data_IF_725883325740
#
_entry.id   IF_725883325740
#
_cell.length_a   1.000
_cell.length_b   1.000
_cell.length_c   1.000
_cell.angle_alpha   90.00
_cell.angle_beta   90.00
_cell.angle_gamma   90.00
#
_symmetry.space_group_name_H-M   'P 1'
#
loop_
_entity.id
_entity.type
_entity.pdbx_description
1 polymer ?
#
# COMPACT_ATOMS: atom_id res chain seq x y z
N UNK A 1 -7.65 -7.13 -19.86
CA UNK A 1 -6.55 -6.52 -19.80
C UNK A 1 -5.75 -6.80 -19.58
N UNK A 2 -4.45 -7.93 -19.77
CA UNK A 2 -3.74 -8.23 -18.48
C UNK A 2 -2.18 -7.01 -18.84
N UNK A 3 -1.63 -6.32 -18.18
CA UNK A 3 -0.96 -5.16 -17.94
C UNK A 3 0.23 -6.08 -18.69
N UNK A 4 0.82 -5.64 -19.90
CA UNK A 4 2.03 -5.94 -20.60
C UNK A 4 3.27 -6.46 -19.65
N UNK A 5 4.12 -7.38 -19.11
CA UNK A 5 4.91 -7.43 -18.24
C UNK A 5 5.68 -6.44 -18.80
N UNK A 6 6.54 -4.99 -18.20
CA UNK A 6 7.36 -4.08 -18.54
C UNK A 6 8.60 -4.53 -18.67
N UNK A 7 9.71 -4.21 -19.73
CA UNK A 7 10.44 -4.88 -20.61
C UNK A 7 11.91 -4.52 -20.15
N UNK A 8 11.52 -4.21 -18.45
CA UNK A 8 12.73 -3.90 -17.39
C UNK A 8 13.40 -5.13 -16.92
N UNK A 9 14.53 -5.34 -16.56
CA UNK A 9 15.15 -5.89 -15.85
C UNK A 9 14.48 -6.13 -14.64
N UNK A 10 13.47 -7.25 -13.81
CA UNK A 10 13.04 -7.51 -12.56
C UNK A 10 13.99 -6.85 -11.51
N UNK A 11 15.12 -7.10 -11.42
CA UNK A 11 15.99 -7.06 -10.45
C UNK A 11 16.34 -5.28 -10.46
N UNK A 12 16.34 -4.44 -11.16
CA UNK A 12 16.04 -3.15 -10.86
C UNK A 12 15.16 -2.42 -10.20
N UNK A 13 14.36 -2.98 -9.67
CA UNK A 13 13.14 -2.18 -9.59
C UNK A 13 12.69 -2.94 -8.19
N UNK A 14 12.24 -2.05 -6.68
CA UNK A 14 11.82 -2.67 -5.92
C UNK A 14 10.03 -2.46 -5.85
N UNK A 15 9.48 -3.44 -5.51
CA UNK A 15 7.98 -3.33 -5.24
C UNK A 15 7.27 -3.23 -3.74
N UNK A 16 6.27 -2.17 -3.46
CA UNK A 16 6.12 -1.87 -2.58
C UNK A 16 4.63 -2.03 -2.97
N UNK A 17 3.79 -2.42 -1.36
CA UNK A 17 2.41 -3.21 -1.30
C UNK A 17 2.04 -2.80 -0.50
N UNK A 18 0.60 -2.37 -0.09
CA UNK A 18 -0.28 -2.59 0.51
C UNK A 18 -0.46 -3.59 1.24
N UNK A 19 -1.09 -3.72 2.75
CA UNK A 19 -1.87 -5.38 3.71
C UNK A 19 -2.90 -5.95 2.99
N UNK A 20 -3.58 -4.96 1.99
CA UNK A 20 -4.41 -5.81 0.93
C UNK A 20 -3.62 -6.77 0.00
N UNK A 21 -2.91 -6.87 -0.31
CA UNK A 21 -2.62 -7.35 -1.66
C UNK A 21 -1.05 -8.58 -1.25
N UNK A 22 -0.04 -8.14 0.15
CA UNK A 22 0.58 -8.99 0.48
C UNK A 22 0.09 -10.06 1.06
N UNK A 23 0.88 -11.09 0.95
CA UNK A 23 1.04 -12.59 1.23
C UNK A 23 2.14 -12.69 0.65
N UNK A 24 2.66 -13.98 1.43
CA UNK A 24 4.01 -14.93 1.54
C UNK A 24 4.35 -15.53 0.09
N UNK A 25 3.27 -16.22 -0.16
CA UNK A 25 3.03 -17.09 -1.47
C UNK A 25 3.49 -15.69 -2.76
N UNK A 26 2.58 -14.52 -2.64
CA UNK A 26 3.17 -13.85 -3.48
C UNK A 26 4.76 -12.84 -3.92
N UNK A 27 4.99 -13.20 -2.55
CA UNK A 27 6.66 -12.79 -2.32
C UNK A 27 7.68 -13.89 -2.63
N UNK A 28 6.93 -15.38 -2.44
CA UNK A 28 7.87 -16.38 -3.31
C UNK A 28 8.23 -16.07 -4.60
N UNK A 29 7.15 -15.75 -5.26
CA UNK A 29 6.42 -16.05 -6.93
C UNK A 29 7.63 -14.76 -7.13
N UNK A 30 6.86 -13.71 -6.72
CA UNK A 30 8.20 -12.41 -7.13
C UNK A 30 9.03 -12.90 -6.82
N UNK A 31 9.82 -13.88 -6.20
CA UNK A 31 11.38 -13.87 -5.66
C UNK A 31 11.48 -14.77 -7.18
N UNK A 32 10.76 -15.73 -7.45
CA UNK A 32 11.41 -16.39 -8.59
C UNK A 32 11.28 -15.88 -9.65
N UNK A 33 10.27 -14.74 -9.91
CA UNK A 33 10.45 -14.07 -11.12
C UNK A 33 11.89 -12.88 -10.96
N UNK A 34 12.50 -12.93 -9.94
CA UNK A 34 13.94 -12.17 -10.01
C UNK A 34 13.31 -10.46 -9.07
N UNK A 35 12.17 -10.40 -8.84
CA UNK A 35 11.79 -9.34 -8.18
C UNK A 35 11.91 -9.11 -6.56
N UNK A 36 12.63 -7.85 -6.34
CA UNK A 36 12.59 -7.29 -5.08
C UNK A 36 11.19 -6.84 -4.00
N UNK A 37 10.37 -7.33 -3.35
CA UNK A 37 9.35 -7.09 -2.95
C UNK A 37 9.49 -6.73 -1.32
N UNK A 38 8.32 -5.53 -0.84
CA UNK A 38 8.02 -5.33 0.36
C UNK A 38 6.69 -5.18 0.88
N UNK A 39 6.30 -6.07 2.05
CA UNK A 39 4.53 -5.16 2.10
C UNK A 39 4.32 -5.34 3.29
N UNK A 40 3.30 -4.40 3.75
CA UNK A 40 2.83 -4.89 5.33
C UNK A 40 1.86 -5.83 5.23
N UNK A 41 2.10 -6.59 6.28
CA UNK A 41 1.08 -8.20 6.16
C UNK A 41 0.05 -8.26 7.46
N UNK A 42 -0.99 -8.79 6.81
CA UNK A 42 -2.47 -9.03 8.10
C UNK A 42 -1.44 -9.88 8.96
N UNK A 43 -1.93 -10.61 10.19
CA UNK A 43 -1.38 -11.70 10.85
C UNK A 43 -1.93 -13.31 10.32
N UNK A 44 -3.40 -12.71 9.88
CA UNK A 44 -3.75 -14.75 9.01
C UNK A 44 -3.23 -14.82 8.28
N UNK A 45 -2.18 -14.01 7.52
CA UNK A 45 -2.02 -14.45 5.95
C UNK A 45 0.07 -14.86 6.28
N UNK A 46 -0.01 -14.81 7.64
CA UNK A 46 2.00 -15.00 7.81
C UNK A 46 2.01 -16.75 8.09
N UNK A 47 1.36 -17.28 7.44
CA UNK A 47 1.24 -18.63 7.38
C UNK A 47 1.74 -19.83 8.26
N UNK A 48 1.43 -18.89 9.68
CA UNK A 48 1.36 -19.72 10.94
C UNK A 48 3.18 -19.70 11.57
N UNK A 49 3.50 -18.96 10.72
CA UNK A 49 4.70 -18.56 11.06
C UNK A 49 5.07 -17.84 12.92
N UNK A 50 6.10 -18.70 13.38
CA UNK A 50 6.19 -18.86 14.93
C UNK A 50 6.43 -17.29 15.21
N UNK A 51 6.19 -15.79 14.85
CA UNK A 51 6.09 -14.85 15.63
C UNK A 51 5.32 -14.63 16.69
N UNK A 52 5.84 -14.13 18.05
CA UNK A 52 5.50 -13.36 19.17
C UNK A 52 3.80 -12.91 18.61
N UNK A 53 2.83 -13.58 19.52
CA UNK A 53 0.98 -13.41 18.78
C UNK A 53 0.96 -11.69 19.08
N UNK A 54 0.29 -10.72 18.15
CA UNK A 54 -0.19 -10.18 18.49
C UNK A 54 -1.04 -9.65 19.90
N UNK A 55 -1.17 -10.59 20.75
CA UNK A 55 -2.00 -10.36 22.03
C UNK A 55 -0.56 -10.08 23.00
N UNK A 56 0.69 -11.13 22.88
CA UNK A 56 1.33 -10.91 23.85
C UNK A 56 2.22 -9.64 23.24
N UNK A 57 2.74 -9.13 22.22
CA UNK A 57 3.09 -8.10 21.66
C UNK A 57 2.68 -6.98 22.34
N UNK A 58 1.00 -6.96 22.14
CA UNK A 58 0.49 -5.80 23.01
C UNK A 58 1.15 -5.55 24.43
N UNK A 59 1.82 -6.03 25.60
CA UNK A 59 2.07 -6.58 26.30
C UNK A 59 3.49 -5.68 26.71
N UNK A 60 4.46 -5.89 25.08
CA UNK A 60 5.53 -5.44 25.60
C UNK A 60 5.59 -3.97 25.69
N UNK A 61 6.77 -3.44 25.49
CA UNK A 61 7.07 -1.81 25.43
C UNK A 61 7.34 -1.45 23.86
N UNK A 62 6.93 -0.06 23.97
CA UNK A 62 6.91 0.30 22.20
C UNK A 62 8.13 0.43 21.81
N UNK A 63 8.39 0.28 20.66
CA UNK A 63 9.37 -0.25 19.71
C UNK A 63 10.40 -1.37 19.62
N UNK A 64 9.74 -2.47 20.60
CA UNK A 64 9.80 -3.58 20.12
C UNK A 64 9.59 -4.45 19.03
N UNK A 65 10.25 -5.51 18.64
CA UNK A 65 10.57 -6.12 17.78
C UNK A 65 10.23 -8.25 17.99
N UNK A 66 9.72 -8.44 17.09
CA UNK A 66 10.04 -10.24 16.54
C UNK A 66 10.46 -10.23 15.21
N UNK A 67 11.25 -11.43 14.77
CA UNK A 67 11.15 -11.58 13.60
C UNK A 67 11.81 -13.30 13.51
N UNK A 68 11.03 -13.51 11.92
CA UNK A 68 11.97 -14.61 11.39
C UNK A 68 12.24 -15.06 9.87
N UNK A 69 12.99 -15.73 9.49
CA UNK A 69 13.40 -15.85 8.34
C UNK A 69 13.33 -17.31 7.98
N UNK A 70 12.94 -17.26 7.06
CA UNK A 70 12.52 -18.24 6.33
C UNK A 70 13.64 -18.52 5.16
N UNK A 71 14.16 -19.66 5.64
CA UNK A 71 15.87 -19.79 4.63
C UNK A 71 15.21 -20.20 3.43
N UNK A 72 14.14 -21.45 3.54
CA UNK A 72 13.61 -22.00 2.58
C UNK A 72 13.65 -21.54 1.36
N UNK A 73 12.49 -20.50 1.49
CA UNK A 73 11.43 -18.78 0.63
C UNK A 73 12.23 -17.85 0.66
N UNK A 74 13.32 -17.71 1.44
CA UNK A 74 14.18 -16.27 1.54
C UNK A 74 13.41 -15.40 1.94
N UNK A 75 12.28 -15.52 2.86
CA UNK A 75 11.43 -14.48 3.39
C UNK A 75 11.47 -14.28 4.71
N UNK A 76 11.66 -12.61 5.12
CA UNK A 76 11.89 -12.64 6.45
C UNK A 76 10.29 -11.82 7.07
N UNK A 77 9.70 -12.13 7.92
CA UNK A 77 9.00 -10.93 8.83
C UNK A 77 9.30 -10.70 9.99
N UNK A 78 9.13 -9.38 9.98
CA UNK A 78 9.21 -8.26 10.90
C UNK A 78 8.06 -8.03 11.59
N UNK A 79 7.62 -8.32 12.97
CA UNK A 79 6.88 -7.44 13.83
C UNK A 79 7.47 -6.56 14.49
N UNK A 80 6.18 -5.44 14.67
CA UNK A 80 6.49 -4.25 15.64
C UNK A 80 5.30 -3.88 16.46
N UNK A 81 6.09 -3.34 17.71
CA UNK A 81 5.19 -2.88 18.19
C UNK A 81 5.13 -1.04 18.24
N UNK A 82 4.36 -0.30 17.27
CA UNK A 82 4.10 0.76 17.77
C UNK A 82 3.03 1.73 18.30
N UNK A 83 2.51 2.54 17.94
CA UNK A 83 0.51 2.57 18.26
C UNK A 83 0.19 1.06 18.16
N UNK A 84 0.40 0.73 17.16
CA UNK A 84 -0.43 -0.88 16.99
C UNK A 84 0.71 -1.40 16.53
N UNK A 85 0.64 -2.87 16.35
CA UNK A 85 0.98 -4.02 16.05
C UNK A 85 0.97 -4.25 14.38
N UNK A 86 2.65 -3.76 13.80
CA UNK A 86 2.63 -4.14 12.53
C UNK A 86 3.39 -4.87 12.25
N UNK A 87 3.18 -5.38 11.25
CA UNK A 87 4.25 -7.00 10.81
C UNK A 87 4.46 -6.36 9.07
N UNK A 88 5.67 -6.55 8.56
CA UNK A 88 6.08 -6.41 7.39
C UNK A 88 6.70 -7.86 6.90
N UNK A 89 6.41 -8.13 5.92
CA UNK A 89 6.84 -9.41 4.87
C UNK A 89 7.66 -8.61 3.97
N UNK A 90 9.06 -9.23 3.43
CA UNK A 90 10.06 -8.88 2.29
C UNK A 90 10.70 -10.34 2.24
N UNK A 91 11.03 -10.16 1.00
CA UNK A 91 12.36 -10.98 0.45
C UNK A 91 13.39 -10.49 0.01
N UNK A 92 14.18 -9.01 0.26
CA UNK A 92 15.10 -8.79 -0.45
C UNK A 92 15.58 -7.26 1.15
N UNK A 93 15.36 -7.67 2.38
CA UNK A 93 15.66 -6.29 3.21
C UNK A 93 15.88 -6.95 4.15
N UNK A 94 16.04 -6.58 5.23
CA UNK A 94 16.68 -7.28 6.55
C UNK A 94 16.14 -6.47 7.78
N UNK A 95 16.46 -6.99 9.10
CA UNK A 95 15.91 -6.06 10.41
C UNK A 95 16.73 -5.20 10.91
N UNK A 96 17.80 -5.84 10.48
CA UNK A 96 19.33 -4.74 10.50
C UNK A 96 19.40 -3.96 9.48
N UNK A 97 20.66 -2.74 9.73
CA UNK A 97 20.88 -2.04 11.29
C UNK A 97 19.29 -1.45 11.14
N UNK A 98 18.78 -1.15 12.80
CA UNK A 98 17.99 -0.30 13.11
C UNK A 98 18.41 0.81 13.06
N UNK A 99 17.23 1.77 12.62
CA UNK A 99 17.22 3.27 12.36
C UNK A 99 16.29 3.87 13.24
N UNK A 100 15.99 5.01 13.48
CA UNK A 100 15.27 5.96 14.72
C UNK A 100 14.35 6.60 13.27
N UNK A 101 13.15 6.84 14.69
CA UNK A 101 11.88 7.86 13.50
C UNK A 101 11.52 8.24 14.56
N UNK A 102 11.14 9.68 14.56
CA UNK A 102 10.43 10.48 15.20
C UNK A 102 8.72 10.20 15.18
N UNK A 103 8.09 9.90 16.23
CA UNK A 103 6.81 9.30 17.01
C UNK A 103 6.49 10.01 17.82
N UNK A 104 4.87 10.12 17.66
CA UNK A 104 3.96 10.72 19.13
C UNK A 104 4.08 9.77 19.98
N UNK A 105 4.00 9.84 21.37
CA UNK A 105 4.10 9.37 22.41
C UNK A 105 2.95 9.97 22.84
N UNK A 106 1.41 8.97 23.03
CA UNK A 106 0.26 9.55 23.53
C UNK A 106 0.42 9.84 24.79
N UNK A 107 1.48 8.85 25.75
CA UNK A 107 1.30 9.25 26.89
C UNK A 107 2.22 10.21 27.80
N UNK A 108 3.35 10.39 27.31
CA UNK A 108 3.98 11.60 27.30
C UNK A 108 3.72 12.87 26.53
N UNK A 109 3.07 13.19 25.50
CA UNK A 109 2.55 13.73 25.11
C UNK A 109 3.51 14.93 24.03
N UNK A 110 4.43 14.41 23.51
CA UNK A 110 5.64 14.90 22.77
C UNK A 110 5.77 13.39 21.52
N UNK A 111 6.89 14.08 20.60
CA UNK A 111 7.69 13.43 19.80
C UNK A 111 9.09 12.78 20.21
N UNK A 112 8.82 11.30 20.35
CA UNK A 112 10.31 10.69 20.78
C UNK A 112 11.12 9.68 19.60
N UNK A 113 12.21 9.95 19.70
CA UNK A 113 12.77 8.85 19.24
C UNK A 113 12.63 7.43 19.40
N UNK A 114 11.74 6.73 18.39
CA UNK A 114 12.08 5.21 18.28
C UNK A 114 12.95 4.57 17.17
N UNK A 115 13.48 3.13 17.65
CA UNK A 115 14.16 2.22 16.98
C UNK A 115 12.79 1.79 16.42
N UNK A 116 13.37 1.36 14.83
CA UNK A 116 12.17 0.69 13.65
C UNK A 116 13.34 0.07 12.92
N UNK A 117 13.50 -1.30 12.29
CA UNK A 117 13.80 -1.92 11.37
C UNK A 117 14.12 -1.56 10.38
N UNK A 118 15.44 -1.79 9.54
CA UNK A 118 15.71 -1.28 8.16
C UNK A 118 14.54 -1.73 6.98
N UNK A 119 14.10 -3.20 6.97
CA UNK A 119 12.74 -3.01 6.52
C UNK A 119 11.46 -2.09 6.68
N UNK A 120 11.23 -1.91 7.49
CA UNK A 120 10.28 -0.68 7.91
C UNK A 120 10.43 0.67 7.01
N UNK A 121 11.56 1.11 7.60
CA UNK A 121 12.33 2.29 6.60
C UNK A 121 12.56 2.15 5.43
N UNK A 122 12.91 1.18 4.91
CA UNK A 122 12.54 1.19 3.36
C UNK A 122 11.51 1.30 2.91
N UNK A 123 10.39 0.42 3.71
CA UNK A 123 8.97 0.50 3.42
C UNK A 123 8.27 2.02 3.43
N UNK A 124 8.23 2.46 4.22
CA UNK A 124 7.70 4.17 4.57
C UNK A 124 8.37 4.99 3.68
N UNK A 125 9.33 5.16 3.60
CA UNK A 125 10.14 5.70 2.62
C UNK A 125 9.72 5.66 0.99
N UNK A 126 8.88 4.60 0.49
CA UNK A 126 8.38 3.97 -0.84
C UNK A 126 6.63 3.95 -0.64
N UNK A 127 6.58 4.39 0.56
CA UNK A 127 4.68 4.13 0.66
C UNK A 127 4.01 5.37 0.28
N UNK A 128 4.90 6.02 -0.27
CA UNK A 128 3.98 7.35 -0.57
C UNK A 128 3.38 7.94 -1.58
N UNK A 129 4.24 6.95 -2.56
CA UNK A 129 3.39 6.67 -4.38
C UNK A 129 2.61 5.72 -3.65
N UNK A 130 2.24 4.67 -3.01
CA UNK A 130 1.11 4.05 -2.99
C UNK A 130 0.34 5.54 -2.12
N UNK A 131 0.36 5.72 -1.10
CA UNK A 131 -0.94 6.52 -0.75
C UNK A 131 -1.40 7.45 -1.58
N UNK A 132 -0.68 7.81 -2.43
CA UNK A 132 -1.22 9.28 -3.44
C UNK A 132 -2.21 8.13 -4.33
N UNK A 133 -1.35 6.88 -4.84
CA UNK A 133 -2.81 5.96 -5.84
C UNK A 133 -3.65 6.02 -5.00
N UNK A 134 -3.48 5.60 -4.06
CA UNK A 134 -5.17 4.97 -2.82
C UNK A 134 -5.43 6.20 -2.54
N UNK A 135 -5.18 7.06 -2.36
CA UNK A 135 -5.97 8.71 -2.40
C UNK A 135 -6.73 9.18 -3.88
N UNK A 136 -5.87 8.87 -4.87
CA UNK A 136 -6.38 9.03 -5.88
C UNK A 136 -7.42 8.30 -6.72
N UNK A 137 -7.17 7.24 -6.28
CA UNK A 137 -8.87 5.91 -6.46
C UNK A 137 -9.56 6.48 -5.60
N UNK A 138 -9.85 6.97 -4.06
CA UNK A 138 -10.46 7.75 -3.23
C UNK A 138 -11.32 8.63 -3.69
N UNK A 139 -10.02 9.56 -4.68
CA UNK A 139 -10.94 10.45 -5.04
C UNK A 139 -11.61 10.71 -5.94
N UNK A 140 -11.22 9.60 -6.98
CA UNK A 140 -11.95 9.20 -8.10
C UNK A 140 -12.61 8.11 -8.52
N UNK A 141 -12.89 7.22 -6.90
CA UNK A 141 -13.74 6.24 -6.56
C UNK A 141 -14.80 6.68 -7.22
N UNK A 142 -15.26 5.77 -8.87
CA UNK A 142 -16.39 5.84 -8.79
C UNK A 142 -17.21 4.48 -8.57
N UNK A 143 -18.22 5.02 -7.95
CA UNK A 143 -19.24 3.41 -6.86
C UNK A 143 -19.58 2.52 -7.63
N UNK A 144 -18.55 1.86 -8.48
CA UNK A 144 -18.99 0.38 -9.34
C UNK A 144 -19.69 -0.48 -8.35
N UNK A 145 -20.60 -0.30 -7.59
CA UNK A 145 -21.30 -0.75 -7.08
C UNK A 145 -22.87 -1.12 -6.66
N UNK A 146 -23.43 -1.01 -7.86
CA UNK A 146 -25.07 -1.38 -8.39
C UNK A 146 -25.17 -2.47 -9.13
N UNK A 147 -23.75 -3.23 -9.22
CA UNK A 147 -23.93 -4.32 -10.34
C UNK A 147 -23.85 -4.09 -11.41
N UNK A 148 -24.00 -2.98 -11.93
CA UNK A 148 -23.80 -2.38 -13.48
C UNK A 148 -22.70 -1.24 -13.77
N UNK A 149 -21.91 -1.60 -14.59
CA UNK A 149 -20.72 -0.85 -15.66
C UNK A 149 -20.80 0.60 -15.46
N UNK A 150 -20.37 1.08 -14.99
CA UNK A 150 -20.00 2.56 -15.06
C UNK A 150 -19.35 3.08 -15.82
N UNK A 151 -19.44 3.41 -16.92
CA UNK A 151 -18.32 3.37 -17.92
C UNK A 151 -18.01 5.68 -18.02
N UNK A 152 -16.87 6.27 -17.97
CA UNK A 152 -17.16 7.31 -18.38
C UNK A 152 -17.37 7.71 -19.74
N UNK A 153 -18.39 8.16 -20.05
CA UNK A 153 -18.76 8.96 -21.34
C UNK A 153 -18.94 10.43 -21.65
N UNK A 154 -19.24 11.00 -22.65
CA UNK A 154 -19.45 12.44 -23.17
C UNK A 154 -20.58 12.60 -22.81
N UNK A 155 -21.18 13.38 -21.62
CA UNK A 155 -22.83 13.56 -21.31
C UNK A 155 -23.00 14.92 -22.65
N UNK A 156 -24.59 14.49 -22.87
CA UNK A 156 -25.45 15.97 -23.70
C UNK A 156 -25.50 16.78 -22.72
N UNK A 157 -25.66 17.00 -21.84
CA UNK A 157 -25.50 17.94 -20.79
C UNK A 157 -24.54 18.83 -20.01
N UNK A 158 -23.88 19.93 -19.73
CA UNK A 158 -23.02 20.21 -18.72
C UNK A 158 -23.13 20.06 -17.51
N UNK A 159 -22.72 19.47 -16.71
CA UNK A 159 -23.17 18.86 -15.06
C UNK A 159 -21.68 19.42 -14.18
N UNK A 160 -22.27 20.08 -13.27
CA UNK A 160 -21.35 20.40 -12.53
C UNK A 160 -20.72 19.16 -11.10
N UNK A 161 -19.55 19.72 -11.25
CA UNK A 161 -18.48 18.57 -10.75
C UNK A 161 -18.98 18.07 -8.82
N UNK A 162 -18.90 17.37 -8.67
CA UNK A 162 -19.33 17.14 -6.84
C UNK A 162 -17.86 17.54 -5.91
N UNK A 163 -16.38 17.75 -6.62
CA UNK A 163 -15.40 17.84 -6.12
C UNK A 163 -15.12 19.46 -6.38
N UNK A 164 -15.03 19.63 -7.51
CA UNK A 164 -14.35 20.94 -8.15
C UNK A 164 -15.75 22.00 -8.13
N UNK A 165 -16.49 21.50 -8.33
CA UNK A 165 -17.65 22.41 -8.37
C UNK A 165 -17.73 23.39 -10.36
N UNK A 166 -16.64 23.21 -10.89
CA UNK A 166 -16.68 23.59 -12.39
C UNK A 166 -17.43 22.76 -13.27
N UNK A 167 -18.23 22.95 -13.96
CA UNK A 167 -19.22 22.57 -15.05
C UNK A 167 -18.29 21.79 -16.45
N UNK A 168 -18.26 20.52 -16.20
CA UNK A 168 -17.74 19.08 -17.18
C UNK A 168 -19.12 18.43 -17.92
N UNK A 169 -18.62 18.17 -19.42
CA UNK A 169 -18.93 17.33 -20.22
C UNK A 169 -18.97 16.18 -20.04
N UNK A 170 -17.49 15.49 -18.97
CA UNK A 170 -17.68 14.12 -19.14
C UNK A 170 -17.54 13.23 -17.74
N UNK A 171 -18.60 12.37 -17.54
CA UNK A 171 -19.21 11.75 -16.43
C UNK A 171 -19.91 10.38 -17.23
N UNK A 172 -20.64 9.49 -15.95
CA UNK A 172 -21.15 8.57 -16.11
C UNK A 172 -22.65 8.84 -16.58
N UNK A 173 -23.23 8.22 -17.65
CA UNK A 173 -24.53 8.57 -17.96
C UNK A 173 -25.63 8.30 -17.16
N UNK A 174 -25.27 6.75 -16.47
CA UNK A 174 -26.15 6.15 -15.83
C UNK A 174 -26.21 7.32 -13.78
N UNK A 175 -24.96 7.29 -13.52
CA UNK A 175 -25.11 8.32 -12.16
C UNK A 175 -25.10 9.85 -12.40
N UNK A 176 -24.95 10.46 -13.74
CA UNK A 176 -24.40 11.67 -14.02
C UNK A 176 -23.45 12.49 -12.87
N UNK A 177 -22.65 11.08 -12.57
CA UNK A 177 -21.55 12.10 -12.00
C UNK A 177 -20.36 12.52 -12.73
N UNK A 178 -20.04 13.77 -13.02
CA UNK A 178 -18.94 14.23 -13.73
C UNK A 178 -17.47 13.56 -13.27
N UNK A 179 -16.20 13.39 -13.92
CA UNK A 179 -14.88 13.55 -13.71
C UNK A 179 -14.50 14.91 -13.88
N UNK A 180 -13.69 15.17 -12.43
CA UNK A 180 -13.37 16.58 -12.60
C UNK A 180 -12.40 16.50 -13.71
N UNK A 181 -12.22 17.77 -14.32
CA UNK A 181 -11.45 18.23 -15.39
C UNK A 181 -10.38 18.85 -14.95
N UNK A 182 -9.97 19.72 -14.05
CA UNK A 182 -9.02 19.79 -13.54
C UNK A 182 -7.35 19.08 -13.80
N UNK A 183 -7.85 17.71 -13.81
CA UNK A 183 -6.40 16.97 -13.45
C UNK A 183 -6.38 16.17 -15.26
N UNK A 184 -6.96 16.92 -16.23
CA UNK A 184 -6.63 16.41 -17.40
C UNK A 184 -6.51 15.38 -17.81
N UNK A 185 -6.43 14.06 -17.14
CA UNK A 185 -6.23 12.77 -17.41
C UNK A 185 -7.15 11.66 -17.90
N UNK A 186 -8.09 12.38 -18.44
CA UNK A 186 -9.33 11.90 -19.27
C UNK A 186 -9.02 12.13 -20.42
N UNK A 187 -8.78 13.66 -20.81
CA UNK A 187 -9.17 14.30 -22.17
C UNK A 187 -7.77 13.47 -23.44
N UNK A 188 -6.63 12.50 -22.66
CA UNK A 188 -6.04 12.04 -23.60
C UNK A 188 -5.67 10.91 -23.92
N UNK A 189 -6.88 10.13 -22.66
CA UNK A 189 -7.17 8.30 -23.31
C UNK A 189 -8.30 8.08 -23.86
N UNK A 190 -9.44 9.63 -24.56
CA UNK A 190 -10.03 8.99 -25.45
C UNK A 190 -10.02 9.85 -26.78
N UNK A 191 -8.75 10.19 -27.14
CA UNK A 191 -8.48 11.04 -28.57
C UNK A 191 -7.76 10.32 -29.45
#
# INVERSE_FOLDING_TARGET
MLLNKPSTNPANHKIFFDNIFTSCDLLCDLRQLGHRASGTIRDNRTKKCPLVTPKEMKKKPRAEFDYRFDKNNEIMLVRWKDNNICTIATNHDSHEPLGTVKRWYTEKKEKVDVHISHAFQNYNKSMGGVDELEQSISLYRISIHDGVEHVPEKLPTRVRCFICHIRGRWGCKKCKKTLCIEKSYFANFYS
#
